data_IF_451636536427
#
_entry.id   IF_451636536427
#
_cell.length_a   1.000
_cell.length_b   1.000
_cell.length_c   1.000
_cell.angle_alpha   90.00
_cell.angle_beta   90.00
_cell.angle_gamma   90.00
#
_symmetry.space_group_name_H-M   'P 1'
#
loop_
_entity.id
_entity.type
_entity.pdbx_description
1 polymer ?
#
# COMPACT_ATOMS: atom_id res chain seq x y z
N UNK A 1 -1.00 -1.82 -39.97
CA UNK A 1 -0.28 -1.62 -38.68
C UNK A 1 0.63 -0.60 -38.77
N UNK A 2 0.32 1.02 -39.01
CA UNK A 2 1.25 1.81 -39.16
C UNK A 2 1.04 2.36 -37.57
N UNK A 3 2.53 2.69 -37.52
CA UNK A 3 2.70 3.98 -36.29
C UNK A 3 2.01 5.41 -36.42
N UNK A 4 1.33 5.04 -35.42
CA UNK A 4 0.26 7.18 -35.07
C UNK A 4 1.98 7.13 -34.33
N UNK A 5 2.91 8.14 -34.26
CA UNK A 5 3.63 8.89 -34.04
C UNK A 5 2.62 10.18 -32.85
N UNK A 6 2.45 9.55 -32.29
CA UNK A 6 1.99 10.76 -31.17
C UNK A 6 2.53 12.40 -31.48
N UNK A 7 1.86 13.10 -32.19
CA UNK A 7 2.24 14.07 -32.21
C UNK A 7 1.84 14.77 -30.40
N UNK A 8 3.08 15.30 -29.90
CA UNK A 8 3.42 15.44 -29.04
C UNK A 8 2.94 17.14 -29.03
N UNK A 9 1.55 16.81 -28.53
CA UNK A 9 0.70 18.24 -28.65
C UNK A 9 1.25 19.33 -27.20
N UNK A 10 1.38 20.32 -27.46
CA UNK A 10 2.04 21.80 -26.54
C UNK A 10 2.03 21.70 -24.83
N UNK A 11 1.33 19.98 -24.01
CA UNK A 11 0.76 19.98 -23.09
C UNK A 11 2.37 19.76 -22.22
N UNK A 12 3.69 19.52 -22.65
CA UNK A 12 5.00 19.36 -22.40
C UNK A 12 5.64 20.52 -21.58
N UNK A 13 5.14 21.90 -22.66
CA UNK A 13 5.59 23.53 -22.08
C UNK A 13 4.56 23.47 -21.27
N UNK A 14 3.26 23.53 -21.00
CA UNK A 14 2.33 23.87 -20.19
C UNK A 14 3.04 23.30 -18.73
N UNK A 15 3.12 21.86 -18.63
CA UNK A 15 3.35 21.21 -17.53
C UNK A 15 4.88 21.93 -17.31
N UNK A 16 6.05 21.40 -17.54
CA UNK A 16 6.94 22.10 -17.47
C UNK A 16 7.08 23.78 -16.84
N UNK A 17 6.34 24.78 -17.04
CA UNK A 17 6.15 26.02 -16.52
C UNK A 17 5.56 25.66 -15.38
N UNK A 18 4.26 24.36 -15.10
CA UNK A 18 3.83 25.05 -13.90
C UNK A 18 4.83 23.97 -12.89
N UNK A 19 5.24 22.61 -13.60
CA UNK A 19 6.09 22.03 -12.54
C UNK A 19 7.37 23.32 -12.33
N UNK A 20 7.99 23.92 -12.52
CA UNK A 20 8.61 24.97 -12.33
C UNK A 20 8.51 26.26 -11.34
N UNK A 21 6.85 26.80 -11.09
CA UNK A 21 6.07 27.36 -10.87
C UNK A 21 6.05 26.75 -8.84
N UNK A 22 5.45 25.05 -9.66
CA UNK A 22 4.83 24.35 -8.61
C UNK A 22 6.33 23.59 -7.98
N UNK A 23 6.87 23.71 -7.90
CA UNK A 23 8.27 24.06 -7.01
C UNK A 23 7.88 24.30 -5.77
N UNK A 24 6.97 23.95 -5.19
CA UNK A 24 6.22 24.44 -4.19
C UNK A 24 7.42 24.56 -2.74
N UNK A 25 7.89 25.41 -2.72
CA UNK A 25 8.54 25.66 -1.29
C UNK A 25 9.56 25.48 -1.00
N UNK A 26 10.79 24.31 -1.64
CA UNK A 26 12.06 24.45 -1.30
C UNK A 26 12.65 26.03 -1.05
N UNK A 27 12.63 26.93 -1.80
CA UNK A 27 12.87 28.02 -0.82
C UNK A 27 12.99 29.34 0.01
N UNK A 28 12.24 28.68 1.00
CA UNK A 28 11.38 29.38 1.99
C UNK A 28 12.73 28.98 3.35
N UNK A 29 13.20 27.50 3.23
CA UNK A 29 13.80 27.73 4.04
C UNK A 29 15.36 28.09 3.87
N UNK A 30 15.88 28.86 2.81
CA UNK A 30 17.07 29.26 2.92
C UNK A 30 17.02 31.33 3.27
N UNK A 31 15.60 31.83 3.17
CA UNK A 31 15.93 32.90 3.50
C UNK A 31 15.38 33.27 5.47
N UNK A 32 15.53 31.98 5.70
CA UNK A 32 15.24 32.10 7.28
C UNK A 32 16.13 31.71 8.12
N UNK A 33 17.28 31.63 7.73
CA UNK A 33 18.69 31.57 8.75
C UNK A 33 19.30 32.55 8.68
N UNK A 34 19.44 33.93 8.42
CA UNK A 34 20.06 35.05 8.08
C UNK A 34 20.25 35.97 9.72
N UNK A 35 18.87 36.00 10.50
CA UNK A 35 18.77 36.16 11.76
C UNK A 35 18.10 35.18 12.54
N UNK A 36 18.79 35.08 13.73
CA UNK A 36 18.87 34.99 15.02
C UNK A 36 20.23 34.40 15.72
N UNK A 37 20.55 35.05 16.89
CA UNK A 37 21.58 34.42 17.72
C UNK A 37 21.41 33.32 18.56
N UNK A 38 22.75 32.62 18.83
CA UNK A 38 22.33 32.04 19.32
C UNK A 38 22.44 32.10 20.79
N UNK A 39 21.47 31.26 21.40
CA UNK A 39 21.14 30.56 22.87
C UNK A 39 21.01 29.12 23.18
N UNK A 40 22.09 28.47 23.72
CA UNK A 40 22.18 27.06 23.26
C UNK A 40 21.13 26.44 24.49
N UNK A 41 20.72 25.05 24.67
CA UNK A 41 19.40 24.18 24.97
C UNK A 41 18.70 23.83 24.43
N UNK A 42 18.29 22.92 23.65
CA UNK A 42 17.22 22.22 23.00
C UNK A 42 17.34 20.73 22.05
N UNK A 43 18.33 19.90 23.34
CA UNK A 43 18.48 18.40 22.59
C UNK A 43 17.50 17.80 23.42
N UNK A 44 15.98 17.72 22.78
CA UNK A 44 14.90 16.81 22.97
C UNK A 44 13.47 17.47 22.61
N UNK A 45 12.93 16.49 21.71
CA UNK A 45 11.59 17.36 21.56
C UNK A 45 11.53 18.12 19.76
N UNK A 46 12.67 17.98 18.88
CA UNK A 46 11.83 18.69 17.76
C UNK A 46 11.24 17.89 16.80
N UNK A 47 9.92 17.65 17.15
CA UNK A 47 8.93 16.74 16.23
C UNK A 47 8.86 17.48 15.52
N UNK A 48 9.27 17.91 14.52
CA UNK A 48 8.82 17.80 12.85
C UNK A 48 7.66 19.45 12.77
N UNK A 49 7.93 19.82 13.16
CA UNK A 49 7.29 20.86 12.47
C UNK A 49 7.00 21.27 10.95
N UNK A 50 6.64 20.50 10.37
CA UNK A 50 6.22 19.91 8.93
C UNK A 50 4.86 20.85 8.31
N UNK A 51 5.38 21.81 8.56
CA UNK A 51 4.29 22.81 7.51
C UNK A 51 4.93 23.31 6.27
N UNK A 52 5.87 22.80 5.85
CA UNK A 52 6.34 22.63 4.24
C UNK A 52 6.53 21.64 3.92
N UNK A 53 5.54 20.79 4.02
CA UNK A 53 5.95 19.15 3.07
C UNK A 53 5.25 19.90 2.10
N UNK A 54 6.01 19.46 0.79
CA UNK A 54 6.13 19.37 -0.27
C UNK A 54 4.53 19.47 -0.82
N UNK A 55 3.98 20.25 -1.46
CA UNK A 55 2.48 19.96 -2.20
C UNK A 55 2.62 18.86 -3.33
N UNK A 56 2.17 17.64 -2.53
CA UNK A 56 1.39 16.96 -4.19
C UNK A 56 0.07 17.11 -4.49
N UNK A 57 -0.70 18.40 -4.22
CA UNK A 57 -1.80 19.08 -4.45
C UNK A 57 -2.45 18.46 -6.34
N UNK A 58 -3.41 18.12 -6.23
CA UNK A 58 -3.96 18.16 -7.13
C UNK A 58 -4.48 19.36 -8.03
N UNK A 59 -4.65 19.76 -8.81
CA UNK A 59 -5.00 21.06 -9.37
C UNK A 59 -6.46 21.60 -9.34
N UNK A 60 -7.33 19.86 -8.96
CA UNK A 60 -9.05 20.40 -8.11
C UNK A 60 -8.37 20.80 -6.83
N UNK A 61 -7.25 20.82 -6.06
CA UNK A 61 -7.73 21.30 -4.32
C UNK A 61 -7.06 22.56 -4.33
N UNK A 62 -8.42 22.67 -3.20
CA UNK A 62 -7.65 24.27 -2.62
C UNK A 62 -6.56 25.42 -2.87
N UNK A 63 -5.71 23.98 -2.00
CA UNK A 63 -4.47 24.64 -1.66
C UNK A 63 -3.62 24.81 -2.99
N UNK A 64 -3.99 23.82 -4.15
CA UNK A 64 -3.01 24.39 -5.58
C UNK A 64 -4.00 25.68 -6.17
N UNK A 65 -5.12 26.20 -5.69
CA UNK A 65 -5.51 27.66 -5.62
C UNK A 65 -5.62 28.64 -4.86
N UNK A 66 -4.62 28.48 -4.14
CA UNK A 66 -4.23 29.46 -3.32
C UNK A 66 -3.87 30.48 -3.55
N UNK A 67 -3.11 30.99 -4.90
CA UNK A 67 -3.00 31.77 -5.63
C UNK A 67 -3.84 32.26 -6.57
N UNK A 68 -4.89 33.23 -6.92
CA UNK A 68 -5.58 33.47 -8.26
C UNK A 68 -5.37 33.77 -9.15
N UNK A 69 -4.15 34.42 -8.95
CA UNK A 69 -3.33 34.73 -10.43
C UNK A 69 -3.01 33.72 -11.28
N UNK A 70 -2.50 32.51 -10.38
CA UNK A 70 -1.93 31.55 -11.61
C UNK A 70 -3.18 30.54 -11.73
N UNK A 71 -4.23 30.61 -10.81
CA UNK A 71 -6.08 30.38 -11.43
C UNK A 71 -6.47 30.55 -12.63
N UNK A 72 -6.19 31.98 -13.05
CA UNK A 72 -6.65 32.79 -14.34
C UNK A 72 -6.23 32.13 -15.63
N UNK A 73 -4.50 31.70 -15.29
CA UNK A 73 -3.36 32.03 -16.25
C UNK A 73 -4.51 30.20 -16.62
N UNK A 74 -4.39 29.12 -15.53
CA UNK A 74 -4.35 27.77 -15.94
C UNK A 74 -5.71 27.41 -17.09
N UNK A 75 -6.83 28.16 -16.17
CA UNK A 75 -7.79 28.13 -17.31
C UNK A 75 -7.92 29.01 -18.44
N UNK A 76 -7.37 30.06 -18.68
CA UNK A 76 -7.07 30.40 -19.79
C UNK A 76 -6.40 29.25 -20.92
N UNK A 77 -5.08 28.97 -20.37
CA UNK A 77 -4.92 27.37 -21.31
C UNK A 77 -5.45 25.99 -21.53
N UNK A 78 -5.95 26.07 -20.42
CA UNK A 78 -7.26 25.05 -20.13
C UNK A 78 -8.47 25.16 -21.78
N UNK A 79 -8.55 26.42 -21.60
CA UNK A 79 -9.90 26.66 -22.30
C UNK A 79 -8.91 26.93 -24.12
N UNK A 80 -7.69 27.13 -23.95
CA UNK A 80 -7.42 26.72 -25.72
C UNK A 80 -7.19 25.59 -26.10
N UNK A 81 -7.15 24.49 -24.97
CA UNK A 81 -7.56 23.06 -25.46
C UNK A 81 -8.40 22.18 -25.99
N UNK A 82 -9.14 23.23 -24.88
CA UNK A 82 -10.77 22.48 -25.20
C UNK A 82 -11.18 23.02 -25.82
N UNK A 83 -10.93 24.27 -26.60
CA UNK A 83 -12.08 25.13 -27.37
C UNK A 83 -11.79 24.35 -29.27
N UNK A 84 -10.67 23.59 -29.03
CA UNK A 84 -9.87 22.56 -30.07
C UNK A 84 -10.79 21.85 -30.85
N UNK A 85 -11.81 20.99 -30.00
CA UNK A 85 -13.22 20.54 -30.19
C UNK A 85 -13.84 21.68 -31.20
N UNK A 86 -14.96 20.97 -31.99
CA UNK A 86 -15.86 21.34 -33.23
C UNK A 86 -16.54 22.10 -31.88
N UNK A 87 -16.88 23.91 -32.52
CA UNK A 87 -17.57 24.88 -31.80
C UNK A 87 -19.15 24.53 -31.77
N UNK A 88 -19.39 23.56 -32.88
CA UNK A 88 -20.93 23.82 -33.23
C UNK A 88 -21.76 22.30 -32.08
N UNK A 89 -20.95 21.99 -31.14
CA UNK A 89 -21.68 20.95 -30.53
C UNK A 89 -21.63 21.58 -29.04
N UNK A 90 -23.19 22.09 -29.05
CA UNK A 90 -23.64 22.85 -27.44
C UNK A 90 -23.51 21.57 -26.86
N UNK A 91 -23.57 20.16 -26.57
CA UNK A 91 -23.75 19.47 -25.48
C UNK A 91 -22.28 19.21 -24.97
N UNK A 92 -21.17 19.37 -26.09
CA UNK A 92 -19.60 19.36 -25.91
C UNK A 92 -19.39 21.07 -24.78
N UNK A 93 -19.95 22.29 -24.95
CA UNK A 93 -19.25 23.39 -25.13
C UNK A 93 -20.47 23.45 -23.29
N UNK A 94 -21.18 22.71 -22.63
CA UNK A 94 -22.05 22.54 -21.45
C UNK A 94 -20.90 21.31 -20.90
N UNK A 95 -20.90 20.41 -21.16
CA UNK A 95 -20.13 19.88 -20.47
C UNK A 95 -17.93 20.51 -19.74
N UNK A 96 -18.28 21.19 -20.51
CA UNK A 96 -16.78 22.10 -20.62
C UNK A 96 -16.75 23.09 -19.51
N UNK A 97 -18.42 23.75 -19.51
CA UNK A 97 -18.52 24.56 -18.56
C UNK A 97 -18.78 23.95 -17.45
N UNK A 98 -19.26 22.83 -17.07
CA UNK A 98 -19.36 21.91 -15.68
C UNK A 98 -18.10 21.34 -15.45
N UNK A 99 -17.42 20.95 -15.92
CA UNK A 99 -15.82 20.79 -15.74
C UNK A 99 -15.65 22.02 -14.94
N UNK A 100 -15.30 23.08 -15.89
CA UNK A 100 -14.73 23.94 -15.38
C UNK A 100 -15.09 24.36 -13.91
N UNK A 101 -16.74 24.45 -13.55
CA UNK A 101 -17.38 24.64 -12.71
C UNK A 101 -17.09 24.27 -11.57
N UNK A 102 -16.18 22.46 -11.58
CA UNK A 102 -16.40 22.01 -10.54
C UNK A 102 -14.70 22.22 -10.43
N UNK A 103 -13.69 21.96 -11.29
CA UNK A 103 -12.34 22.65 -10.57
C UNK A 103 -12.44 24.15 -10.01
N UNK A 104 -13.12 25.24 -10.59
CA UNK A 104 -13.65 26.10 -9.72
C UNK A 104 -14.12 26.27 -8.01
N UNK A 105 -14.92 24.81 -8.05
CA UNK A 105 -15.25 24.34 -6.79
C UNK A 105 -14.48 23.19 -6.37
N UNK A 106 -13.32 23.56 -6.43
CA UNK A 106 -12.33 22.10 -5.96
C UNK A 106 -12.78 20.80 -5.49
N UNK A 107 -13.91 20.12 -6.63
CA UNK A 107 -13.72 18.88 -6.73
C UNK A 107 -13.28 18.40 -7.68
N UNK A 108 -13.04 16.93 -7.18
CA UNK A 108 -12.09 15.73 -8.42
C UNK A 108 -12.93 15.82 -9.37
N UNK A 109 -12.49 16.10 -11.01
CA UNK A 109 -13.72 15.35 -11.66
C UNK A 109 -13.41 13.85 -12.01
N UNK A 110 -12.29 13.07 -11.49
CA UNK A 110 -12.06 11.73 -11.71
C UNK A 110 -12.90 10.50 -10.84
N UNK A 111 -13.74 11.13 -9.99
CA UNK A 111 -14.57 10.39 -8.72
C UNK A 111 -14.51 11.33 -7.42
N UNK A 112 -14.85 10.36 -6.44
CA UNK A 112 -14.86 10.77 -5.18
C UNK A 112 -13.32 9.64 -4.00
N UNK A 113 -12.80 10.55 -3.42
CA UNK A 113 -11.86 10.27 -2.37
C UNK A 113 -12.48 9.26 -1.65
N UNK A 114 -12.38 7.74 -1.55
CA UNK A 114 -12.58 6.99 -0.21
C UNK A 114 -11.54 7.26 0.90
N UNK A 115 -11.89 6.71 2.03
CA UNK A 115 -11.04 6.18 3.32
C UNK A 115 -9.95 5.17 2.94
N UNK A 116 -8.80 5.84 3.36
CA UNK A 116 -7.38 4.60 3.33
C UNK A 116 -6.93 5.26 1.72
N UNK A 117 -6.84 6.42 1.32
CA UNK A 117 -6.46 6.83 -0.19
C UNK A 117 -6.63 5.90 -1.14
N UNK A 118 -7.80 5.68 -1.15
CA UNK A 118 -8.61 4.61 -2.77
C UNK A 118 -9.51 5.86 -3.43
N UNK A 119 -9.23 5.33 -4.86
CA UNK A 119 -10.49 6.49 -5.95
C UNK A 119 -11.59 5.36 -5.66
N UNK A 120 -12.47 6.33 -5.73
CA UNK A 120 -13.79 5.65 -6.23
C UNK A 120 -14.56 6.54 -7.59
N UNK A 121 -14.05 5.76 -8.70
CA UNK A 121 -14.00 6.22 -10.35
C UNK A 121 -15.60 6.48 -10.50
N UNK A 122 -16.26 6.97 -9.91
CA UNK A 122 -17.80 7.64 -10.44
C UNK A 122 -18.24 8.96 -10.99
N UNK A 123 -18.02 9.09 -12.41
CA UNK A 123 -17.81 9.55 -13.20
C UNK A 123 -19.17 10.85 -13.15
N UNK A 124 -19.45 11.78 -12.63
CA UNK A 124 -21.00 12.46 -12.81
C UNK A 124 -21.11 12.82 -14.29
N UNK A 125 -22.79 12.72 -14.52
CA UNK A 125 -23.39 12.68 -16.16
C UNK A 125 -22.75 14.09 -16.99
N UNK A 126 -22.65 15.01 -16.19
CA UNK A 126 -22.58 16.34 -16.78
C UNK A 126 -21.05 16.09 -16.98
N UNK A 127 -19.85 15.50 -16.96
CA UNK A 127 -18.81 15.23 -17.79
C UNK A 127 -18.06 14.11 -18.25
N UNK A 128 -18.89 13.35 -18.40
CA UNK A 128 -19.07 11.82 -19.06
C UNK A 128 -18.31 11.86 -19.97
N UNK A 129 -18.19 12.65 -21.00
CA UNK A 129 -17.51 12.96 -22.35
C UNK A 129 -16.04 13.02 -22.40
N UNK A 130 -15.70 14.04 -20.96
CA UNK A 130 -14.36 13.86 -20.64
C UNK A 130 -13.58 13.45 -20.17
N UNK A 131 -14.23 12.57 -18.88
CA UNK A 131 -13.73 11.52 -18.15
C UNK A 131 -14.17 9.88 -18.73
N UNK A 132 -12.92 8.86 -18.42
CA UNK A 132 -12.43 7.99 -18.58
C UNK A 132 -14.11 7.22 -17.90
N UNK A 133 -15.02 6.53 -18.82
CA UNK A 133 -16.47 5.80 -17.42
C UNK A 133 -15.35 4.57 -16.62
N UNK A 134 -16.52 4.37 -15.46
CA UNK A 134 -16.29 3.74 -14.73
C UNK A 134 -16.23 1.74 -15.37
N UNK A 135 -14.75 1.26 -15.39
CA UNK A 135 -15.00 0.16 -16.10
C UNK A 135 -15.03 -1.35 -14.81
N UNK A 136 -15.47 -2.85 -15.38
CA UNK A 136 -15.78 -3.89 -14.24
C UNK A 136 -14.04 -3.95 -13.66
N UNK A 137 -13.33 -3.86 -14.54
CA UNK A 137 -11.84 -3.87 -14.11
C UNK A 137 -11.50 -3.04 -12.66
N UNK A 138 -11.93 -1.15 -13.16
CA UNK A 138 -11.52 -0.80 -12.04
C UNK A 138 -12.51 -0.42 -10.45
N UNK A 139 -13.64 -1.22 -11.04
CA UNK A 139 -14.25 -1.60 -9.57
C UNK A 139 -13.88 -2.75 -8.54
N UNK A 140 -12.78 -3.85 -9.43
CA UNK A 140 -12.52 -4.93 -9.06
C UNK A 140 -11.16 -4.28 -8.06
N UNK A 141 -10.60 -3.05 -9.01
CA UNK A 141 -9.10 -2.29 -8.74
C UNK A 141 -9.43 -2.01 -7.11
N UNK A 142 -11.23 -0.99 -6.92
CA UNK A 142 -11.08 -0.37 -6.11
C UNK A 142 -11.48 -2.04 -4.38
N UNK A 143 -11.82 -2.82 -4.55
CA UNK A 143 -12.11 -4.14 -3.93
C UNK A 143 -10.23 -4.58 -3.74
N UNK A 144 -9.26 -4.57 -4.56
CA UNK A 144 -8.22 -4.85 -4.42
C UNK A 144 -7.43 -3.99 -3.62
N UNK A 145 -7.91 -2.49 -3.85
CA UNK A 145 -7.41 -1.68 -3.07
C UNK A 145 -7.95 -1.56 -1.36
N UNK A 146 -8.40 -2.45 -1.01
CA UNK A 146 -8.60 -2.21 0.31
C UNK A 146 -7.90 -3.87 1.06
N UNK A 147 -7.86 -4.70 0.38
CA UNK A 147 -7.23 -6.13 0.82
C UNK A 147 -6.17 -6.16 1.31
N UNK A 148 -5.69 -5.18 1.60
CA UNK A 148 -3.44 -4.90 2.28
C UNK A 148 -4.36 -4.72 3.52
N UNK A 149 -5.52 -3.89 4.17
CA UNK A 149 -6.15 -3.69 5.27
C UNK A 149 -7.07 -5.16 6.20
N UNK A 150 -7.88 -5.91 5.15
CA UNK A 150 -8.27 -6.90 6.11
C UNK A 150 -6.90 -7.43 6.88
N UNK A 151 -5.97 -8.20 6.23
CA UNK A 151 -4.57 -9.19 7.21
C UNK A 151 -4.39 -7.95 8.45
N UNK A 152 -4.16 -6.24 8.68
CA UNK A 152 -3.87 -5.94 9.39
C UNK A 152 -5.58 -5.44 10.37
N UNK A 153 -6.63 -5.50 10.01
CA UNK A 153 -7.70 -5.35 11.00
C UNK A 153 -7.89 -6.71 11.88
N UNK A 154 -7.43 -7.88 11.26
CA UNK A 154 -7.40 -9.31 11.76
C UNK A 154 -6.49 -9.18 12.87
N UNK A 155 -4.73 -8.70 12.67
CA UNK A 155 -4.05 -8.64 13.87
C UNK A 155 -4.84 -7.94 14.62
N UNK A 156 -5.33 -6.98 14.56
CA UNK A 156 -5.66 -6.10 15.51
C UNK A 156 -6.39 -6.20 16.55
N UNK A 157 -7.54 -7.18 15.53
CA UNK A 157 -8.68 -8.04 16.77
C UNK A 157 -8.33 -8.90 17.51
N UNK A 158 -7.07 -10.11 16.55
CA UNK A 158 -6.64 -11.14 17.22
C UNK A 158 -5.57 -10.59 18.28
N UNK A 159 -5.03 -9.70 18.47
CA UNK A 159 -3.93 -9.14 19.37
C UNK A 159 -4.66 -8.60 20.65
N UNK A 160 -5.93 -8.49 20.51
CA UNK A 160 -6.71 -7.57 21.33
C UNK A 160 -7.76 -8.83 22.19
N UNK A 161 -7.69 -10.00 21.49
CA UNK A 161 -8.31 -11.09 22.12
C UNK A 161 -6.91 -12.25 22.85
N UNK A 162 -6.07 -12.58 22.22
CA UNK A 162 -5.21 -13.46 22.40
C UNK A 162 -4.20 -13.10 22.91
N UNK A 163 -3.41 -11.70 23.03
CA UNK A 163 -2.67 -11.00 23.45
C UNK A 163 -1.23 -11.72 23.64
N UNK A 164 -0.89 -12.63 22.38
CA UNK A 164 0.23 -13.10 21.74
C UNK A 164 1.55 -12.24 21.16
N UNK A 165 2.40 -12.43 22.03
CA UNK A 165 3.49 -11.62 21.90
C UNK A 165 3.85 -11.28 20.40
N UNK A 166 3.62 -12.85 19.44
CA UNK A 166 3.40 -12.79 18.29
C UNK A 166 2.67 -11.54 16.83
N UNK A 167 1.82 -11.41 17.42
CA UNK A 167 1.19 -10.07 17.09
C UNK A 167 1.61 -8.58 17.27
N UNK A 168 2.19 -8.21 18.60
CA UNK A 168 2.81 -7.27 18.66
C UNK A 168 3.79 -7.26 17.66
N UNK A 169 4.68 -7.81 17.28
CA UNK A 169 6.32 -7.92 16.73
C UNK A 169 5.62 -7.66 15.29
N UNK A 170 4.45 -7.82 14.50
CA UNK A 170 3.71 -7.73 13.44
C UNK A 170 3.13 -6.04 12.94
N UNK A 171 2.46 -5.52 14.37
CA UNK A 171 2.12 -4.77 14.99
C UNK A 171 3.07 -3.38 14.94
N UNK A 172 4.34 -3.99 15.50
CA UNK A 172 5.64 -3.29 16.02
C UNK A 172 6.18 -2.86 14.16
N UNK A 173 6.35 -4.09 13.06
CA UNK A 173 6.63 -4.06 11.86
C UNK A 173 5.79 -2.99 11.40
N UNK A 174 4.92 -2.94 11.39
CA UNK A 174 3.50 -2.55 10.62
C UNK A 174 3.80 -0.68 10.91
N UNK A 175 3.80 -0.76 11.90
CA UNK A 175 4.24 1.04 12.36
C UNK A 175 5.73 0.98 12.31
N UNK A 176 6.56 0.44 11.71
CA UNK A 176 7.93 0.60 11.31
C UNK A 176 7.75 0.96 9.78
N UNK A 177 6.95 0.01 8.90
CA UNK A 177 6.57 0.41 7.67
C UNK A 177 6.06 1.42 7.85
N UNK A 178 5.00 2.41 8.42
CA UNK A 178 4.16 3.16 8.11
C UNK A 178 5.74 4.63 8.10
N UNK A 179 6.07 4.12 9.36
CA UNK A 179 6.81 5.49 9.85
C UNK A 179 7.97 5.69 8.79
N UNK A 180 8.64 4.50 8.52
CA UNK A 180 9.70 5.19 7.00
C UNK A 180 8.96 5.68 5.68
N UNK A 181 7.56 4.77 5.77
CA UNK A 181 6.83 5.41 4.18
C UNK A 181 6.22 6.98 4.36
N UNK A 182 5.62 7.05 5.33
CA UNK A 182 4.81 8.21 4.81
C UNK A 182 5.50 9.03 5.94
N UNK A 183 6.08 8.92 7.27
CA UNK A 183 6.99 9.48 7.87
C UNK A 183 8.49 10.00 6.93
N UNK A 184 8.85 9.39 6.53
CA UNK A 184 10.25 9.91 5.88
C UNK A 184 10.50 9.94 4.45
N UNK A 185 10.20 8.51 3.59
CA UNK A 185 10.32 8.56 2.14
C UNK A 185 9.16 9.46 1.77
N UNK A 186 7.99 9.39 1.99
CA UNK A 186 7.03 10.62 0.91
C UNK A 186 7.26 11.79 1.03
N UNK A 187 7.68 12.11 2.39
CA UNK A 187 8.14 13.61 2.67
C UNK A 187 9.16 13.89 1.55
N UNK A 188 10.36 13.36 1.95
CA UNK A 188 11.45 13.70 1.07
C UNK A 188 11.04 13.67 -0.60
N UNK A 189 10.28 12.87 -1.13
CA UNK A 189 10.05 12.54 -2.75
C UNK A 189 9.00 13.59 -3.05
N UNK A 190 7.95 13.24 -2.50
CA UNK A 190 7.10 14.71 -3.07
C UNK A 190 6.48 14.39 -4.11
N UNK A 191 6.64 12.89 -4.36
CA UNK A 191 5.47 13.01 -5.81
C UNK A 191 4.18 13.04 -5.96
N UNK A 192 3.41 13.90 -6.77
CA UNK A 192 1.82 13.97 -7.48
C UNK A 192 1.50 12.84 -7.75
N UNK A 193 0.55 12.31 -7.43
CA UNK A 193 -0.06 10.96 -8.17
C UNK A 193 -0.52 11.62 -9.27
N UNK A 194 -0.74 10.68 -10.61
CA UNK A 194 -0.93 10.52 -11.78
C UNK A 194 -2.28 11.31 -11.99
N UNK A 195 -2.57 12.55 -13.10
CA UNK A 195 -3.65 12.74 -13.16
C UNK A 195 -3.87 14.36 -12.44
N UNK A 196 -2.74 14.53 -11.44
CA UNK A 196 -3.19 15.59 -10.34
C UNK A 196 -2.59 16.61 -11.03
N UNK A 197 -2.19 16.89 -11.96
CA UNK A 197 -2.26 18.13 -13.50
C UNK A 197 -3.34 17.72 -14.74
N UNK A 198 -3.86 16.94 -14.74
CA UNK A 198 -4.89 16.80 -15.22
C UNK A 198 -4.20 16.70 -16.74
N UNK A 199 -2.60 16.25 -16.39
CA UNK A 199 -1.65 15.93 -17.35
C UNK A 199 -2.25 14.54 -18.02
N UNK A 200 -2.75 13.42 -17.38
CA UNK A 200 -3.32 12.02 -17.96
C UNK A 200 -4.02 11.53 -18.79
N UNK A 201 -4.52 11.35 -19.93
CA UNK A 201 -5.24 10.73 -20.98
C UNK A 201 -5.09 9.29 -21.34
N UNK A 202 -5.95 8.84 -21.03
CA UNK A 202 -6.60 7.37 -21.32
C UNK A 202 -5.76 7.23 -22.79
N UNK A 203 -6.28 5.82 -23.42
CA UNK A 203 -6.42 5.45 -25.22
C UNK A 203 -7.22 6.02 -26.13
N UNK A 204 -8.70 6.18 -25.57
CA UNK A 204 -9.53 7.13 -25.69
C UNK A 204 -9.11 8.76 -26.25
N UNK A 205 -8.29 9.36 -25.50
CA UNK A 205 -8.05 10.46 -25.49
C UNK A 205 -8.85 11.59 -23.91
N UNK A 206 -9.77 10.73 -23.00
CA UNK A 206 -10.02 11.10 -22.42
C UNK A 206 -9.36 11.36 -21.11
N UNK A 207 -9.71 12.35 -20.43
CA UNK A 207 -8.76 12.53 -18.76
C UNK A 207 -8.89 11.53 -17.96
N UNK A 208 -7.92 11.03 -17.54
CA UNK A 208 -7.83 9.56 -16.08
C UNK A 208 -7.00 10.80 -15.12
N UNK A 209 -7.51 9.99 -13.99
CA UNK A 209 -6.44 10.54 -12.71
C UNK A 209 -7.05 10.12 -11.27
N UNK A 210 -6.28 9.90 -10.31
CA UNK A 210 -6.82 9.88 -9.02
C UNK A 210 -7.40 11.28 -8.63
N UNK A 211 -8.41 10.73 -7.48
CA UNK A 211 -8.64 11.82 -6.14
C UNK A 211 -8.33 11.68 -5.16
N UNK A 212 -7.22 11.16 -4.78
CA UNK A 212 -6.52 11.11 -3.63
C UNK A 212 -5.53 12.35 -3.66
N UNK A 213 -5.32 13.16 -2.55
CA UNK A 213 -5.03 14.35 -2.15
C UNK A 213 -3.21 13.49 -1.82
N UNK A 214 -2.74 12.83 -1.02
CA UNK A 214 -1.68 12.22 -0.58
C UNK A 214 -1.12 12.43 -1.84
N UNK A 215 0.33 12.46 -0.89
CA UNK A 215 1.81 11.91 -2.32
C UNK A 215 1.44 10.53 -2.33
N UNK A 216 2.12 10.24 -4.06
CA UNK A 216 2.06 9.20 -4.44
C UNK A 216 3.08 8.38 -4.18
N UNK A 217 4.59 8.44 -4.31
CA UNK A 217 5.57 8.09 -3.97
C UNK A 217 6.46 7.72 -2.67
N UNK A 218 6.27 6.61 -2.03
CA UNK A 218 6.24 5.39 -2.45
C UNK A 218 4.31 5.31 -2.31
N UNK A 219 4.03 4.64 -2.51
CA UNK A 219 2.74 3.98 -2.98
C UNK A 219 2.87 2.68 -1.66
N UNK A 220 2.21 3.03 -0.62
CA UNK A 220 1.63 2.66 1.29
C UNK A 220 0.82 1.47 0.84
N UNK A 221 0.04 1.28 -0.10
CA UNK A 221 -0.57 0.03 0.12
C UNK A 221 0.03 -1.03 -0.86
N UNK A 222 1.04 -0.57 -1.97
CA UNK A 222 1.54 -1.28 -2.45
C UNK A 222 2.82 -1.95 -1.39
N UNK A 223 3.53 -0.93 -0.51
CA UNK A 223 4.52 -1.57 0.58
C UNK A 223 3.72 -2.92 1.69
N UNK A 224 2.84 -2.19 1.93
CA UNK A 224 1.97 -3.08 3.41
C UNK A 224 1.81 -4.28 2.40
N UNK A 225 1.52 -4.17 1.11
CA UNK A 225 0.61 -5.29 0.31
C UNK A 225 1.84 -6.56 0.54
N UNK A 226 3.38 -6.01 -0.45
CA UNK A 226 4.42 -6.94 -0.73
C UNK A 226 5.32 -7.48 0.21
N UNK A 227 5.40 -6.22 1.40
CA UNK A 227 6.06 -6.71 2.76
C UNK A 227 5.18 -7.44 3.52
N UNK A 228 4.17 -7.61 3.85
CA UNK A 228 3.02 -8.87 4.35
C UNK A 228 3.09 -10.14 3.61
N UNK A 229 2.81 -10.12 2.39
CA UNK A 229 3.33 -11.03 1.30
C UNK A 229 4.87 -11.84 1.79
N UNK A 230 5.89 -11.00 2.12
CA UNK A 230 6.91 -11.66 2.00
C UNK A 230 7.55 -12.22 3.45
N UNK A 231 6.65 -11.36 4.82
CA UNK A 231 6.85 -11.66 5.88
C UNK A 231 6.54 -13.10 5.89
N UNK A 232 5.16 -13.44 4.95
CA UNK A 232 4.37 -14.90 5.52
C UNK A 232 5.08 -15.97 4.50
N UNK A 233 5.52 -15.93 3.21
CA UNK A 233 6.45 -16.95 2.77
C UNK A 233 7.17 -16.69 3.60
N UNK A 234 8.62 -15.86 3.89
CA UNK A 234 9.57 -16.53 5.01
C UNK A 234 9.40 -17.11 5.89
N UNK A 235 8.13 -16.94 6.76
CA UNK A 235 7.75 -17.43 7.69
C UNK A 235 7.34 -18.86 7.80
N UNK A 236 6.81 -19.20 6.22
CA UNK A 236 6.22 -20.50 6.07
C UNK A 236 7.24 -20.88 5.27
N UNK A 237 8.62 -20.57 4.61
CA UNK A 237 9.94 -21.30 4.89
C UNK A 237 10.55 -21.69 5.69
N UNK A 238 10.73 -21.18 7.19
CA UNK A 238 11.41 -21.51 8.32
C UNK A 238 10.46 -22.46 8.72
N UNK A 239 9.38 -22.92 8.70
CA UNK A 239 8.59 -23.82 9.36
C UNK A 239 8.39 -25.05 8.44
N UNK A 240 8.70 -24.99 6.75
CA UNK A 240 8.97 -26.02 6.16
C UNK A 240 9.88 -27.21 6.16
N UNK A 241 9.72 -28.26 7.16
CA UNK A 241 10.81 -29.32 7.47
C UNK A 241 11.30 -30.13 6.10
N UNK A 242 12.17 -30.69 5.81
CA UNK A 242 12.59 -30.96 4.29
C UNK A 242 13.40 -32.52 5.16
N UNK A 243 13.17 -32.68 6.41
CA UNK A 243 13.71 -33.84 6.73
C UNK A 243 13.19 -34.69 6.58
N UNK A 244 11.76 -35.15 6.59
CA UNK A 244 11.01 -36.20 7.02
C UNK A 244 9.90 -37.03 5.85
N UNK A 245 9.61 -36.70 5.01
CA UNK A 245 8.23 -37.57 3.71
C UNK A 245 9.53 -39.35 3.92
N UNK A 246 9.68 -40.02 5.28
CA UNK A 246 9.48 -41.50 4.92
C UNK A 246 7.59 -41.99 4.87
N UNK A 247 7.39 -42.00 4.07
CA UNK A 247 5.85 -42.51 3.46
C UNK A 247 5.89 -43.47 3.64
N UNK A 248 5.28 -44.34 4.33
CA UNK A 248 4.55 -45.63 4.82
C UNK A 248 3.53 -45.52 4.05
N UNK A 249 3.82 -46.08 2.65
CA UNK A 249 2.03 -45.76 1.85
C UNK A 249 1.74 -47.20 1.85
N UNK A 250 0.70 -47.30 2.50
CA UNK A 250 0.05 -48.84 2.68
C UNK A 250 -1.55 -48.74 3.06
N UNK A 251 -1.86 -47.12 2.96
CA UNK A 251 -3.27 -46.69 2.80
C UNK A 251 -4.12 -46.72 1.51
N UNK A 252 -5.94 -47.63 1.91
CA UNK A 252 -6.86 -48.07 0.48
C UNK A 252 -7.50 -46.37 0.33
N UNK A 253 -7.14 -46.08 -0.74
CA UNK A 253 -7.69 -45.39 -1.53
C UNK A 253 -9.32 -44.45 -1.26
N UNK A 254 -9.96 -45.06 -0.77
CA UNK A 254 -11.08 -44.59 -0.09
C UNK A 254 -11.27 -43.51 0.83
N UNK A 255 -10.07 -44.02 2.17
CA UNK A 255 -9.72 -43.42 3.29
C UNK A 255 -9.13 -41.55 2.90
N UNK A 256 -8.46 -42.15 1.40
CA UNK A 256 -7.47 -41.15 1.00
C UNK A 256 -8.67 -39.88 0.82
N UNK A 257 -10.10 -40.16 0.03
CA UNK A 257 -10.90 -38.96 0.01
C UNK A 257 -11.61 -38.24 0.90
N UNK A 258 -11.73 -38.74 2.07
CA UNK A 258 -12.17 -38.69 2.89
C UNK A 258 -11.86 -38.06 3.74
N UNK A 259 -10.69 -38.41 4.40
CA UNK A 259 -9.41 -37.55 4.98
C UNK A 259 -9.00 -36.49 4.05
N UNK A 260 -9.05 -35.72 2.55
CA UNK A 260 -8.91 -35.42 1.72
C UNK A 260 -9.92 -33.93 1.55
N UNK A 261 -11.31 -34.03 2.18
CA UNK A 261 -12.37 -33.31 2.25
C UNK A 261 -12.20 -32.66 3.83
N UNK A 262 -11.79 -33.59 4.73
CA UNK A 262 -11.53 -32.78 5.66
C UNK A 262 -11.00 -32.19 5.95
N UNK A 263 -9.48 -32.04 5.04
CA UNK A 263 -8.46 -31.30 4.99
C UNK A 263 -9.14 -29.97 4.37
N UNK A 264 -9.89 -29.67 3.85
CA UNK A 264 -9.99 -28.34 3.09
C UNK A 264 -11.07 -27.53 3.88
N UNK A 265 -11.53 -28.22 4.99
CA UNK A 265 -12.39 -27.20 6.26
C UNK A 265 -11.81 -26.86 6.82
N UNK A 266 -10.16 -27.39 7.73
CA UNK A 266 -9.61 -27.08 8.34
C UNK A 266 -8.60 -26.26 7.98
N UNK A 267 -8.37 -26.16 6.18
CA UNK A 267 -7.80 -25.41 5.41
C UNK A 267 -7.91 -24.03 5.68
N UNK A 268 -9.55 -23.69 5.19
CA UNK A 268 -9.68 -22.38 5.33
C UNK A 268 -10.19 -22.05 6.41
N UNK A 269 -10.54 -23.14 7.27
CA UNK A 269 -9.98 -22.59 8.86
C UNK A 269 -8.79 -21.53 9.39
N UNK A 270 -7.86 -22.13 9.24
CA UNK A 270 -6.42 -22.19 9.58
C UNK A 270 -5.52 -20.85 8.72
N UNK A 271 -6.07 -20.87 7.37
CA UNK A 271 -5.64 -20.33 6.70
C UNK A 271 -5.70 -19.31 5.77
N UNK A 272 -7.26 -19.09 6.43
CA UNK A 272 -7.86 -17.91 5.72
C UNK A 272 -8.14 -16.51 6.15
N UNK A 273 -7.58 -16.41 7.17
CA UNK A 273 -7.39 -15.21 8.25
C UNK A 273 -6.45 -15.14 8.80
N UNK A 274 -5.78 -15.88 9.21
CA UNK A 274 -4.12 -15.52 10.07
C UNK A 274 -2.97 -15.77 9.07
N UNK A 275 -2.31 -14.88 8.76
CA UNK A 275 -1.44 -14.88 7.96
C UNK A 275 -0.02 -16.01 8.47
N UNK A 276 -0.41 -16.63 9.62
CA UNK A 276 0.52 -17.00 10.66
C UNK A 276 0.11 -18.61 10.87
N UNK A 277 0.89 -19.54 10.29
CA UNK A 277 0.36 -21.03 10.92
C UNK A 277 0.87 -20.97 12.08
N UNK A 278 -0.05 -21.39 13.17
CA UNK A 278 0.47 -22.48 14.68
C UNK A 278 1.02 -23.44 14.58
N UNK A 279 1.05 -24.21 13.55
CA UNK A 279 2.16 -25.33 12.97
C UNK A 279 3.73 -24.74 12.95
N UNK A 280 4.04 -25.49 14.19
CA UNK A 280 5.69 -25.92 14.35
C UNK A 280 6.21 -26.12 12.42
N UNK A 281 5.83 -26.86 11.93
CA UNK A 281 6.32 -27.74 10.88
C UNK A 281 4.84 -27.58 9.49
N UNK A 282 5.55 -27.54 8.79
CA UNK A 282 5.18 -27.34 7.53
C UNK A 282 4.83 -28.20 6.47
N UNK A 283 3.83 -29.02 6.34
CA UNK A 283 3.81 -29.97 4.76
C UNK A 283 4.24 -29.13 3.38
N UNK A 284 4.88 -29.78 2.50
CA UNK A 284 5.41 -29.40 1.07
C UNK A 284 4.08 -28.09 0.51
N UNK A 285 2.65 -29.34 0.60
CA UNK A 285 1.32 -28.71 0.51
C UNK A 285 1.21 -28.13 0.96
N UNK A 286 0.86 -27.47 2.56
CA UNK A 286 0.32 -26.42 2.92
C UNK A 286 1.21 -25.42 2.94
N UNK A 287 2.45 -25.41 2.59
CA UNK A 287 3.53 -24.53 2.02
C UNK A 287 2.68 -23.77 1.22
N UNK A 288 2.85 -24.73 -0.03
CA UNK A 288 2.33 -24.33 -1.70
C UNK A 288 1.24 -23.42 -1.08
N UNK A 289 0.24 -23.95 -0.86
CA UNK A 289 -1.15 -23.54 -0.71
C UNK A 289 -1.16 -21.94 0.18
N UNK A 290 -0.77 -22.03 0.85
CA UNK A 290 0.15 -20.36 1.57
C UNK A 290 0.79 -19.46 0.94
N UNK A 291 1.49 -19.87 0.08
CA UNK A 291 1.92 -18.91 -0.60
C UNK A 291 1.23 -18.60 -2.23
N UNK A 292 0.25 -19.62 -2.17
CA UNK A 292 -0.52 -19.18 -3.45
C UNK A 292 -1.30 -18.43 -3.06
N UNK A 293 -2.42 -18.50 -1.95
CA UNK A 293 -3.02 -17.71 -1.47
C UNK A 293 -2.67 -16.41 -1.12
N UNK A 294 -2.04 -16.24 -0.34
CA UNK A 294 -1.19 -14.90 -0.27
C UNK A 294 -1.00 -14.27 -1.50
N UNK A 295 0.12 -15.13 -2.09
CA UNK A 295 0.28 -14.40 -3.55
C UNK A 295 -0.99 -13.64 -4.70
N UNK A 296 -2.09 -14.92 -4.70
CA UNK A 296 -3.26 -14.30 -4.95
C UNK A 296 -4.15 -12.96 -4.29
N UNK A 297 -4.13 -13.19 -3.10
CA UNK A 297 -4.31 -12.25 -2.47
C UNK A 297 -4.11 -10.65 -2.57
N UNK A 298 -2.85 -10.59 -2.37
CA UNK A 298 -1.94 -9.27 -2.09
C UNK A 298 -0.81 -8.82 -3.24
N UNK A 299 -0.63 -9.77 -3.87
CA UNK A 299 0.38 -9.56 -5.80
C UNK A 299 -0.50 -8.75 -6.35
N UNK A 300 -1.60 -8.83 -6.42
CA UNK A 300 -2.40 -7.81 -7.42
C UNK A 300 -2.66 -6.69 -6.96
N UNK A 301 -2.36 -6.98 -5.63
CA UNK A 301 -3.06 -4.79 -5.35
C UNK A 301 -2.06 -3.83 -5.70
N UNK A 302 -0.70 -4.17 -6.08
CA UNK A 302 -0.18 -2.66 -6.77
C UNK A 302 -0.29 -2.76 -8.09
N UNK A 303 -0.85 -3.70 -8.81
CA UNK A 303 -1.59 -2.89 -10.33
C UNK A 303 -2.52 -2.56 -9.87
N UNK A 304 -3.50 -3.26 -9.40
CA UNK A 304 -5.09 -2.29 -9.11
C UNK A 304 -4.59 -1.09 -9.10
N UNK A 305 -3.82 -0.51 -8.02
CA UNK A 305 -2.87 0.87 -7.56
C UNK A 305 -2.99 1.53 -8.94
N UNK A 306 -2.57 0.80 -9.80
CA UNK A 306 -1.88 1.78 -11.17
C UNK A 306 -3.09 1.55 -12.33
N UNK A 307 -4.24 0.76 -12.37
CA UNK A 307 -5.45 0.64 -12.74
C UNK A 307 -6.34 2.09 -12.27
N UNK A 308 -6.42 1.80 -11.13
CA UNK A 308 -7.38 3.08 -10.53
C UNK A 308 -6.54 4.54 -10.94
N UNK A 309 -5.78 4.55 -11.53
CA UNK A 309 -4.49 5.35 -11.40
C UNK A 309 -4.41 6.16 -10.19
N UNK A 310 -4.20 5.65 -9.01
CA UNK A 310 -4.05 6.22 -7.58
C UNK A 310 -2.49 6.36 -7.45
N UNK A 311 -1.43 5.27 -8.17
CA UNK A 311 -0.39 5.51 -8.22
C UNK A 311 -0.08 5.65 -9.91
N UNK A 312 1.69 5.99 -10.40
CA UNK A 312 2.13 5.29 -11.27
C UNK A 312 2.71 3.85 -11.04
N UNK A 313 2.97 3.43 -12.23
CA UNK A 313 3.52 2.00 -12.29
C UNK A 313 4.90 2.31 -11.63
N UNK A 314 5.75 3.57 -11.45
CA UNK A 314 7.31 3.74 -10.74
C UNK A 314 6.98 3.61 -9.37
N UNK A 315 6.01 4.65 -8.71
CA UNK A 315 5.19 4.67 -7.69
C UNK A 315 4.83 3.73 -6.87
N UNK A 316 4.30 2.48 -7.36
CA UNK A 316 3.98 0.99 -7.21
C UNK A 316 4.74 0.32 -6.62
N UNK A 317 5.43 -0.05 -7.79
CA UNK A 317 6.78 -0.64 -8.05
C UNK A 317 8.06 -0.62 -6.78
N UNK A 318 8.26 0.95 -6.43
CA UNK A 318 8.92 1.87 -5.47
C UNK A 318 8.30 0.84 -3.82
N UNK A 319 7.30 1.32 -3.71
CA UNK A 319 6.41 0.80 -2.40
C UNK A 319 6.67 -0.61 -2.72
N UNK A 320 6.73 -1.63 -3.44
CA UNK A 320 6.46 -3.10 -3.55
C UNK A 320 8.04 -3.41 -2.80
N UNK A 321 9.15 -2.57 -3.57
CA UNK A 321 10.71 -2.77 -3.18
C UNK A 321 11.17 -2.63 -1.58
N UNK A 322 10.59 -1.26 -0.97
CA UNK A 322 10.37 -0.70 -0.04
C UNK A 322 9.71 -1.66 1.33
N UNK A 323 8.63 -2.47 1.05
CA UNK A 323 7.64 -3.28 1.70
C UNK A 323 8.69 -4.44 1.99
N UNK A 324 8.96 -5.35 0.81
CA UNK A 324 9.91 -6.00 0.59
C UNK A 324 11.47 -6.70 1.53
N UNK A 325 11.59 -5.16 1.37
CA UNK A 325 12.82 -4.95 2.06
C UNK A 325 13.20 -4.54 3.81
N UNK A 326 11.98 -3.79 4.00
CA UNK A 326 11.55 -3.73 5.50
C UNK A 326 11.11 -5.29 5.78
N UNK A 327 10.35 -5.72 5.17
CA UNK A 327 10.19 -7.24 5.98
C UNK A 327 11.40 -8.37 5.71
N UNK A 328 12.35 -8.37 4.96
CA UNK A 328 13.33 -9.19 4.60
C UNK A 328 14.26 -8.77 6.13
N UNK A 329 14.46 -7.84 6.35
CA UNK A 329 15.29 -6.73 7.33
C UNK A 329 14.60 -6.84 8.97
N UNK A 330 13.51 -6.63 8.65
CA UNK A 330 12.43 -7.37 10.36
C UNK A 330 12.61 -8.86 10.37
N UNK A 331 12.20 -9.67 9.46
CA UNK A 331 12.16 -11.21 10.00
C UNK A 331 13.93 -11.34 10.28
N UNK A 332 14.69 -10.78 9.88
CA UNK A 332 16.24 -11.60 10.26
C UNK A 332 16.25 -10.56 11.60
N UNK A 333 16.16 -9.23 11.89
CA UNK A 333 15.89 -8.99 13.13
C UNK A 333 15.02 -9.96 14.16
N UNK A 334 14.30 -10.24 14.15
CA UNK A 334 13.35 -11.75 14.75
C UNK A 334 14.09 -12.57 14.92
N UNK A 335 14.43 -13.04 13.83
CA UNK A 335 15.19 -14.52 14.26
C UNK A 335 16.43 -14.44 15.19
N UNK A 336 16.93 -13.10 15.03
CA UNK A 336 18.23 -13.06 16.12
C UNK A 336 17.87 -13.51 16.82
N UNK A 337 16.82 -11.74 16.99
CA UNK A 337 16.46 -12.14 18.58
C UNK A 337 15.96 -13.62 19.32
N UNK A 338 15.20 -13.89 18.39
CA UNK A 338 14.64 -15.39 18.72
C UNK A 338 15.53 -16.20 19.12
N UNK A 339 16.43 -16.63 18.17
CA UNK A 339 17.23 -17.76 18.41
C UNK A 339 18.67 -17.18 20.19
N UNK A 340 19.12 -15.96 20.10
CA UNK A 340 19.39 -15.13 21.27
C UNK A 340 18.67 -15.44 22.68
N UNK A 341 17.39 -15.43 22.47
CA UNK A 341 16.28 -15.62 23.91
C UNK A 341 15.80 -17.19 23.87
N UNK A 342 15.85 -17.97 23.08
CA UNK A 342 15.88 -18.96 23.22
C UNK A 342 16.96 -19.76 24.00
N UNK A 343 18.10 -19.61 23.21
CA UNK A 343 19.44 -20.21 24.09
C UNK A 343 19.54 -19.89 25.60
N UNK A 344 18.65 -18.60 26.01
CA UNK A 344 19.14 -17.89 27.15
C UNK A 344 18.05 -19.04 28.57
N UNK A 345 16.91 -19.55 27.45
CA UNK A 345 15.77 -20.55 28.33
C UNK A 345 15.86 -21.70 28.34
N UNK A 346 16.95 -22.13 27.26
CA UNK A 346 17.43 -23.48 27.62
C UNK A 346 18.20 -23.81 28.42
N UNK A 347 19.09 -22.64 28.29
CA UNK A 347 20.56 -22.42 29.27
C UNK A 347 20.49 -22.20 31.00
N UNK A 348 18.99 -22.14 31.35
CA UNK A 348 18.83 -22.11 32.77
C UNK A 348 18.89 -23.95 32.42
N UNK A 349 19.72 -24.18 33.75
CA UNK A 349 19.84 -25.85 34.08
C UNK A 349 18.54 -26.00 34.61
N UNK A 350 17.36 -27.05 34.00
CA UNK A 350 16.47 -27.68 34.49
C UNK A 350 16.76 -28.29 36.12
N UNK A 351 15.89 -27.24 37.24
CA UNK A 351 16.00 -27.07 38.10
C UNK A 351 15.61 -28.65 38.57
N UNK A 352 16.85 -29.86 38.50
CA UNK A 352 16.06 -30.96 38.66
C UNK A 352 15.08 -30.73 39.16
N UNK A 353 14.31 -31.69 38.65
CA UNK A 353 12.64 -31.81 39.00
C UNK A 353 12.94 -32.71 40.26
N UNK A 354 12.70 -32.24 41.59
CA UNK A 354 13.33 -33.14 42.70
C UNK A 354 12.58 -34.70 42.15
N UNK A 355 13.32 -35.68 42.38
CA UNK A 355 12.80 -37.12 41.89
C UNK A 355 11.91 -37.52 43.15
N UNK A 356 10.26 -37.74 42.61
CA UNK A 356 9.64 -38.03 43.36
C UNK A 356 10.29 -39.03 43.60
N UNK A 357 9.99 -39.44 45.05
CA UNK A 357 10.48 -40.73 45.68
C UNK A 357 9.36 -41.92 44.83
N UNK A 358 10.60 -42.72 44.25
CA UNK A 358 9.93 -44.33 43.79
C UNK A 358 9.10 -44.81 44.66
N UNK A 359 8.18 -44.68 44.61
CA UNK A 359 7.10 -45.53 45.76
C UNK A 359 7.34 -47.16 45.61
N UNK A 360 8.78 -47.70 45.95
CA UNK A 360 8.68 -49.02 45.54
C UNK A 360 10.06 -49.15 46.98
N UNK A 361 9.24 -48.97 47.87
CA UNK A 361 10.05 -50.05 49.36
C UNK A 361 8.55 -49.76 50.10
N UNK A 362 7.62 -50.27 49.39
CA UNK A 362 6.07 -51.05 50.19
C UNK A 362 6.49 -52.23 50.52
N UNK A 363 7.25 -53.31 51.43
CA UNK A 363 7.54 -54.53 51.55
C UNK A 363 6.12 -55.70 51.46
N UNK A 364 6.66 -56.43 50.49
CA UNK A 364 6.44 -58.04 50.60
C UNK A 364 6.15 -58.63 51.68
N UNK A 365 5.67 -59.33 52.90
CA UNK A 365 6.48 -60.02 54.26
C UNK A 365 6.52 -61.53 54.11
#
# INVERSE_FOLDING_TARGET
MQSLASKDFGSDALIRRYFSSAQCFTTTLTNQVDDNRMTGSLLALGVLNTTSSGCCCGAWTEQFWSDKSERQLFFRELRIELLDRSPDDEDARLQQLAFRQRLENAKCPYGTTLPMDVTWPMVPEDIAMMVEPITFLKILAVIYGYLPLLPVAFVLVDSAINRETRYLWILLWLGFLLCVNEGIVKKLVAEPRPGSMMELRGRNGLLEGSCVETCGMPSSHAAISMGWFTLSVLDAISKTDTSGDHIDDTGSSRDVLVAEQRKWGDFIRNFCWIPWVEKTDLTVREFISIVLYWCLLLVPVPFMRVVLRDHTESQAFAGCILGMTLAMVWWRVLRVLERRYHITLRGQPRLATPRRPTEVEMGAP
#
